data_IF_862563602933
#
_entry.id   IF_862563602933
#
_cell.length_a   1.000
_cell.length_b   1.000
_cell.length_c   1.000
_cell.angle_alpha   90.00
_cell.angle_beta   90.00
_cell.angle_gamma   90.00
#
_symmetry.space_group_name_H-M   'P 1'
#
loop_
_entity.id
_entity.type
_entity.pdbx_description
1 polymer ?
#
# COMPACT_ATOMS: atom_id res chain seq x y z
N UNK A 1 -19.02 -28.84 31.58
CA UNK A 1 -19.53 -29.23 30.69
C UNK A 1 -19.56 -27.73 30.01
N UNK A 2 -18.94 -27.45 29.20
CA UNK A 2 -18.75 -25.85 28.44
C UNK A 2 -20.03 -26.35 26.98
N UNK A 3 -20.97 -25.55 27.43
CA UNK A 3 -22.04 -25.35 26.68
C UNK A 3 -21.20 -24.61 25.93
N UNK A 4 -21.19 -25.08 24.71
CA UNK A 4 -20.98 -24.60 23.45
C UNK A 4 -21.97 -23.94 22.38
N UNK A 5 -22.72 -23.10 22.92
CA UNK A 5 -23.88 -21.77 21.82
C UNK A 5 -23.71 -22.55 20.59
N UNK A 6 -24.38 -23.67 20.39
CA UNK A 6 -24.20 -23.77 18.69
C UNK A 6 -25.46 -22.96 17.77
N UNK A 7 -25.46 -21.62 18.37
CA UNK A 7 -26.59 -21.16 17.51
C UNK A 7 -26.21 -19.79 17.30
N UNK A 8 -25.31 -19.28 16.89
CA UNK A 8 -24.71 -17.69 16.89
C UNK A 8 -24.39 -17.54 15.17
N UNK A 9 -24.43 -18.47 14.56
CA UNK A 9 -23.99 -18.77 12.88
C UNK A 9 -25.16 -17.95 12.59
N UNK A 10 -26.26 -18.20 12.78
CA UNK A 10 -27.25 -17.39 11.99
C UNK A 10 -27.48 -15.98 11.99
N UNK A 11 -26.89 -15.36 13.02
CA UNK A 11 -26.69 -13.90 14.13
C UNK A 11 -25.82 -13.48 13.18
N UNK A 12 -24.91 -14.08 12.64
CA UNK A 12 -23.82 -13.47 11.90
C UNK A 12 -23.52 -12.93 10.43
N UNK A 13 -23.43 -11.84 9.74
CA UNK A 13 -23.98 -11.24 8.51
C UNK A 13 -22.58 -12.47 7.69
N UNK A 14 -23.58 -13.16 6.25
CA UNK A 14 -23.06 -13.74 5.50
C UNK A 14 -21.67 -13.90 5.46
N UNK A 15 -20.62 -14.15 4.86
CA UNK A 15 -19.53 -13.78 4.64
C UNK A 15 -19.31 -13.08 3.44
N UNK A 16 -20.03 -13.02 2.50
CA UNK A 16 -19.81 -11.91 1.37
C UNK A 16 -20.17 -10.82 1.80
N UNK A 17 -21.23 -10.17 3.19
CA UNK A 17 -21.85 -9.41 3.74
C UNK A 17 -20.62 -8.80 4.42
N UNK A 18 -19.77 -9.46 5.30
CA UNK A 18 -18.78 -8.94 5.73
C UNK A 18 -17.77 -8.35 5.06
N UNK A 19 -17.54 -9.20 4.07
CA UNK A 19 -16.87 -8.66 2.45
C UNK A 19 -17.02 -7.62 2.15
N UNK A 20 -17.66 -6.95 1.79
CA UNK A 20 -18.77 -5.79 1.33
C UNK A 20 -18.91 -4.76 2.04
N UNK A 21 -19.01 -4.71 3.28
CA UNK A 21 -19.00 -4.03 4.53
C UNK A 21 -17.25 -3.60 5.05
N UNK A 22 -16.51 -4.65 4.84
CA UNK A 22 -14.70 -4.46 4.92
C UNK A 22 -14.78 -3.25 3.76
N UNK A 23 -15.07 -3.67 2.55
CA UNK A 23 -14.77 -3.03 1.10
C UNK A 23 -15.37 -1.71 1.18
N UNK A 24 -16.55 -1.59 1.69
CA UNK A 24 -17.60 -0.28 1.63
C UNK A 24 -16.79 0.28 2.81
N UNK A 25 -16.50 0.03 4.15
CA UNK A 25 -15.58 0.83 5.04
C UNK A 25 -14.53 1.21 4.37
N UNK A 26 -13.82 0.21 3.73
CA UNK A 26 -12.53 1.01 3.51
C UNK A 26 -12.45 1.68 1.94
N UNK A 27 -13.29 1.90 1.39
CA UNK A 27 -13.72 2.79 0.12
C UNK A 27 -14.17 4.09 0.98
N UNK A 28 -15.04 4.11 1.76
CA UNK A 28 -15.30 5.78 2.63
C UNK A 28 -13.87 6.16 2.83
N UNK A 29 -13.21 5.40 3.68
CA UNK A 29 -12.29 5.77 4.33
C UNK A 29 -11.01 6.25 3.24
N UNK A 30 -10.95 5.10 2.24
CA UNK A 30 -10.12 5.96 0.91
C UNK A 30 -10.41 6.86 0.16
N UNK A 31 -11.27 6.90 -0.04
CA UNK A 31 -11.92 8.53 -0.79
C UNK A 31 -11.09 9.83 -0.89
N UNK A 32 -9.91 10.04 0.36
CA UNK A 32 -9.75 11.21 0.40
C UNK A 32 -8.43 11.72 -0.71
N UNK A 33 -7.66 10.95 -0.77
CA UNK A 33 -6.45 11.11 -1.80
C UNK A 33 -7.15 11.23 -3.50
N UNK A 34 -6.85 12.46 -4.03
CA UNK A 34 -7.22 12.49 -5.88
C UNK A 34 -6.00 11.65 -5.93
N UNK A 35 -6.63 10.90 -6.89
CA UNK A 35 -5.99 9.99 -7.91
C UNK A 35 -5.21 10.67 -8.99
N UNK A 36 -3.84 10.90 -8.62
CA UNK A 36 -3.18 11.45 -9.93
C UNK A 36 -2.78 11.27 -11.21
N UNK A 37 -3.20 11.95 -12.17
CA UNK A 37 -2.96 11.75 -13.60
C UNK A 37 -1.72 11.66 -14.26
N UNK A 38 -0.67 11.91 -13.62
CA UNK A 38 0.34 11.74 -14.27
C UNK A 38 1.95 11.63 -12.28
N UNK A 39 2.54 11.27 -12.60
CA UNK A 39 4.06 10.91 -12.04
C UNK A 39 4.09 12.20 -10.81
N UNK A 40 3.94 13.00 -11.30
CA UNK A 40 4.67 14.67 -11.03
C UNK A 40 3.17 15.30 -9.87
N UNK A 41 2.53 14.53 -10.33
CA UNK A 41 1.24 15.17 -9.20
C UNK A 41 1.12 14.19 -8.41
N UNK A 42 1.67 13.00 -8.41
CA UNK A 42 1.38 12.36 -7.16
C UNK A 42 1.95 13.10 -5.67
N UNK A 43 1.13 13.39 -4.99
CA UNK A 43 1.73 13.81 -3.58
C UNK A 43 1.60 12.89 -2.40
N UNK A 44 2.54 12.44 -1.83
CA UNK A 44 2.96 11.01 -0.31
C UNK A 44 2.83 12.15 0.29
N UNK A 45 1.63 12.12 1.53
CA UNK A 45 1.39 12.60 2.35
C UNK A 45 2.26 11.90 3.63
N UNK A 46 2.68 12.90 4.71
CA UNK A 46 4.16 12.90 5.39
C UNK A 46 3.26 11.31 6.46
N UNK A 47 2.21 11.05 6.28
CA UNK A 47 1.51 9.66 7.39
C UNK A 47 2.04 8.88 6.40
N UNK A 48 2.42 8.53 5.42
CA UNK A 48 2.76 7.54 4.52
C UNK A 48 4.30 7.35 4.32
N UNK A 49 5.00 8.12 4.94
CA UNK A 49 6.25 7.86 4.98
C UNK A 49 6.88 7.49 5.93
N UNK A 50 6.48 6.96 6.56
CA UNK A 50 6.61 5.79 7.63
C UNK A 50 5.58 5.08 7.97
N UNK A 51 5.95 3.77 8.58
CA UNK A 51 4.94 2.39 8.90
C UNK A 51 4.23 2.56 10.79
N UNK A 52 3.34 2.18 10.66
CA UNK A 52 2.81 2.23 12.21
C UNK A 52 3.92 1.52 13.11
N UNK A 53 5.07 1.54 12.92
CA UNK A 53 6.26 1.43 13.95
C UNK A 53 7.08 2.58 13.98
N UNK A 54 6.73 3.41 13.15
CA UNK A 54 7.43 4.71 13.29
C UNK A 54 9.02 4.70 12.44
N UNK A 55 9.47 3.31 11.43
CA UNK A 55 10.35 3.05 10.66
C UNK A 55 10.54 3.60 9.25
N UNK A 56 10.73 4.40 8.98
CA UNK A 56 11.21 5.16 7.72
C UNK A 56 10.75 4.02 6.65
N UNK A 57 9.67 4.41 5.61
CA UNK A 57 9.19 3.64 4.66
C UNK A 57 9.51 3.73 2.99
N UNK A 58 9.11 5.66 3.21
CA UNK A 58 9.89 6.42 1.67
C UNK A 58 10.97 6.90 1.80
N UNK A 59 11.93 5.77 1.17
CA UNK A 59 13.62 6.01 1.80
C UNK A 59 13.92 7.09 0.80
N UNK A 60 13.58 7.13 -0.83
CA UNK A 60 14.36 8.51 -1.70
C UNK A 60 12.99 8.83 -2.55
N UNK A 61 12.90 9.68 -2.64
CA UNK A 61 12.43 10.48 -3.73
C UNK A 61 13.30 11.26 -4.89
N UNK A 62 13.00 11.20 -5.80
CA UNK A 62 13.65 12.54 -6.92
C UNK A 62 12.92 13.90 -7.19
N UNK A 63 12.20 14.05 -6.43
CA UNK A 63 10.79 15.14 -6.48
C UNK A 63 10.27 15.18 -7.81
N UNK A 64 9.30 16.35 -7.35
CA UNK A 64 8.20 16.63 -8.61
C UNK A 64 8.28 17.06 -9.74
N UNK A 65 10.00 17.64 -9.76
CA UNK A 65 10.26 18.68 -10.48
C UNK A 65 11.01 17.60 -11.99
N UNK A 66 11.19 16.16 -11.60
CA UNK A 66 12.19 15.29 -12.39
C UNK A 66 10.97 14.29 -13.41
N UNK A 67 11.70 14.63 -14.32
CA UNK A 67 10.41 14.24 -15.78
C UNK A 67 10.47 12.24 -15.22
N UNK A 68 10.86 11.80 -14.73
CA UNK A 68 11.43 10.81 -14.50
C UNK A 68 11.77 10.39 -13.30
N UNK A 69 10.40 10.79 -12.36
CA UNK A 69 10.18 10.80 -10.77
C UNK A 69 10.29 9.23 -10.44
N UNK A 70 11.58 9.20 -9.70
CA UNK A 70 11.66 7.82 -8.89
C UNK A 70 11.65 8.17 -7.60
N UNK A 71 10.65 6.96 -6.89
CA UNK A 71 10.34 6.97 -5.70
C UNK A 71 10.20 5.41 -5.11
N UNK A 72 11.56 5.04 -4.07
CA UNK A 72 11.43 3.77 -3.53
C UNK A 72 10.91 4.11 -1.89
N UNK A 73 10.33 2.81 -2.14
CA UNK A 73 10.15 2.32 -0.81
C UNK A 73 10.43 1.16 -0.82
N UNK A 74 10.95 1.26 1.00
CA UNK A 74 11.78 0.57 0.91
C UNK A 74 12.07 0.38 2.82
N UNK A 75 12.91 -0.62 3.37
CA UNK A 75 13.21 -0.39 4.66
C UNK A 75 14.94 -0.02 4.95
N UNK A 76 14.97 0.08 5.95
CA UNK A 76 16.81 0.35 6.04
C UNK A 76 17.59 -1.17 6.09
N UNK A 77 16.61 -2.02 6.95
CA UNK A 77 16.90 -3.66 6.83
C UNK A 77 17.11 -3.89 5.43
N UNK A 78 16.17 -3.78 4.39
CA UNK A 78 16.40 -3.88 2.86
C UNK A 78 17.77 -3.30 2.46
N UNK A 79 17.52 -2.42 2.56
CA UNK A 79 18.36 -1.56 1.76
C UNK A 79 20.12 -1.99 1.79
N UNK A 80 20.36 -2.30 3.47
CA UNK A 80 21.75 -2.90 3.95
C UNK A 80 21.75 -4.42 3.71
N UNK A 81 20.74 -5.18 3.44
CA UNK A 81 21.11 -6.09 2.81
C UNK A 81 21.47 -6.36 1.41
N UNK A 82 20.70 -5.39 0.43
CA UNK A 82 20.89 -5.11 -0.88
C UNK A 82 22.71 -4.72 -0.95
N UNK A 83 22.80 -3.95 0.08
CA UNK A 83 24.38 -2.95 -0.42
C UNK A 83 25.08 -4.18 -0.02
N UNK A 84 25.01 -4.72 1.22
CA UNK A 84 25.96 -6.02 1.36
C UNK A 84 26.08 -7.20 0.41
N UNK A 85 25.25 -7.22 -0.14
CA UNK A 85 24.88 -8.05 -1.25
C UNK A 85 26.13 -8.29 -2.53
N UNK A 86 26.27 -9.74 -2.73
CA UNK A 86 28.04 -9.13 -4.11
C UNK A 86 27.09 -9.62 -5.04
N UNK A 87 25.73 -10.28 -5.15
CA UNK A 87 24.84 -10.36 -6.22
C UNK A 87 23.56 -10.19 -6.19
N UNK A 88 22.84 -9.13 -6.56
CA UNK A 88 21.19 -9.33 -6.33
C UNK A 88 20.62 -9.70 -7.43
N UNK A 89 19.31 -9.94 -7.65
CA UNK A 89 18.60 -10.82 -8.75
C UNK A 89 16.78 -10.17 -8.60
N UNK A 90 16.80 -9.26 -9.50
CA UNK A 90 15.59 -8.51 -9.06
C UNK A 90 14.66 -9.26 -10.38
N UNK A 91 13.35 -9.74 -10.20
CA UNK A 91 12.55 -9.95 -11.09
C UNK A 91 10.99 -8.56 -10.93
N UNK A 92 10.49 -8.38 -12.30
CA UNK A 92 10.00 -7.19 -11.69
C UNK A 92 8.89 -7.58 -12.26
N UNK A 93 7.62 -7.42 -12.27
CA UNK A 93 6.31 -7.33 -12.88
C UNK A 93 6.00 -5.83 -13.28
N UNK A 94 6.10 -5.47 -14.58
CA UNK A 94 5.64 -3.94 -15.12
C UNK A 94 4.36 -3.81 -15.39
N UNK A 95 3.67 -2.85 -14.75
CA UNK A 95 2.40 -2.25 -15.54
C UNK A 95 2.38 -1.15 -16.34
N UNK A 96 1.92 -1.30 -17.32
CA UNK A 96 2.14 0.19 -18.44
C UNK A 96 0.43 0.44 -18.39
N UNK A 97 0.68 1.76 -18.16
CA UNK A 97 -0.88 2.68 -18.22
C UNK A 97 -0.22 3.42 -19.19
N UNK A 98 -1.14 3.07 -20.73
CA UNK A 98 -1.37 4.16 -21.44
C UNK A 98 -2.39 5.31 -21.00
N UNK A 99 -1.78 6.45 -21.06
CA UNK A 99 -2.46 7.94 -20.90
C UNK A 99 -3.12 8.11 -22.57
N UNK A 100 -3.96 8.48 -22.39
CA UNK A 100 -5.18 8.56 -23.81
C UNK A 100 -5.10 9.97 -23.51
N UNK A 101 -4.20 10.39 -24.66
CA UNK A 101 -4.53 12.42 -25.41
C UNK A 101 -5.67 12.91 -25.42
#
# INVERSE_FOLDING_TARGET
MTVCDSNIAPLLPSFSAIQRNIQMIRKKSTTQYIVPENASQLIIPEEFHYTFREEQFLIFDSGINTANRIIIFSSLRCLNILSNSPHIYFDATFKVVQIDG
#
